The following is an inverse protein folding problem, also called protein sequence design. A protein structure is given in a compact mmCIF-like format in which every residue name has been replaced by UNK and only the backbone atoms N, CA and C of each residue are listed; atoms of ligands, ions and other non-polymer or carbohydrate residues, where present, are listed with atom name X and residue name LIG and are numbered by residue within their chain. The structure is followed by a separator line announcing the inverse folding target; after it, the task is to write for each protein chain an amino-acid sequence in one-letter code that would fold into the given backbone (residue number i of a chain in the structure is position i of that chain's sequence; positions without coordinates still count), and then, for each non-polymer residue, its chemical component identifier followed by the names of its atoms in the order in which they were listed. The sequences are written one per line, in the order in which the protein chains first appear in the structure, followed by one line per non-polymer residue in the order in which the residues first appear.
data_IF_166556771592
#
_entry.id   IF_166556771592
#
_cell.length_a   1.000
_cell.length_b   1.000
_cell.length_c   1.000
_cell.angle_alpha   90.00
_cell.angle_beta   90.00
_cell.angle_gamma   90.00
#
_symmetry.space_group_name_H-M   'P 1'
#
loop_
_entity.id
_entity.type
_entity.pdbx_description
1 polymer ?
#
# COMPACT_ATOMS: atom_id res chain seq x y z
N UNK A 1 -29.40 5.75 -7.83
CA UNK A 1 -27.58 7.04 -8.66
C UNK A 1 -26.90 6.17 -9.66
N UNK A 2 -26.61 7.33 -10.38
CA UNK A 2 -26.35 6.45 -12.06
C UNK A 2 -25.12 6.00 -11.59
N UNK A 3 -25.11 4.64 -12.15
CA UNK A 3 -24.14 3.69 -12.34
C UNK A 3 -24.70 3.56 -14.10
N UNK A 4 -23.64 4.01 -15.16
CA UNK A 4 -24.74 3.87 -16.63
C UNK A 4 -23.84 3.26 -17.55
N UNK A 5 -22.35 3.09 -17.52
CA UNK A 5 -21.27 2.75 -18.34
C UNK A 5 -21.03 1.55 -18.21
N UNK A 6 -20.50 0.99 -16.64
CA UNK A 6 -19.90 -0.44 -16.70
C UNK A 6 -21.08 -1.13 -16.31
N UNK A 7 -22.59 -1.14 -16.22
CA UNK A 7 -23.00 -1.98 -16.00
C UNK A 7 -23.71 -2.31 -17.42
N UNK A 8 -23.33 -1.13 -18.55
CA UNK A 8 -23.73 -1.43 -20.27
C UNK A 8 -22.53 -2.18 -20.89
N UNK A 9 -21.55 -1.95 -20.39
CA UNK A 9 -20.23 -2.76 -20.83
C UNK A 9 -20.28 -4.28 -20.30
N UNK A 10 -20.60 -4.58 -19.34
CA UNK A 10 -21.03 -5.69 -18.58
C UNK A 10 -22.17 -6.61 -19.63
N UNK A 11 -23.36 -5.87 -19.42
CA UNK A 11 -24.34 -6.11 -20.31
C UNK A 11 -24.22 -6.00 -22.14
N UNK A 12 -23.29 -5.60 -22.34
CA UNK A 12 -22.53 -5.72 -23.69
C UNK A 12 -21.96 -6.89 -24.10
N UNK A 13 -21.27 -7.43 -23.42
CA UNK A 13 -20.50 -8.25 -23.53
C UNK A 13 -20.87 -9.92 -22.91
N UNK A 14 -22.27 -9.79 -22.27
CA UNK A 14 -22.95 -11.32 -21.67
C UNK A 14 -22.66 -10.97 -19.93
N UNK A 15 -22.55 -10.27 -19.36
CA UNK A 15 -21.72 -10.16 -18.03
C UNK A 15 -22.81 -9.45 -17.02
N UNK A 16 -23.85 -9.03 -17.92
CA UNK A 16 -24.78 -7.96 -17.05
C UNK A 16 -25.98 -9.50 -16.38
N UNK A 17 -26.81 -8.72 -15.96
CA UNK A 17 -28.01 -9.41 -15.38
C UNK A 17 -28.96 -8.81 -16.33
N UNK A 18 -30.05 -9.72 -16.84
CA UNK A 18 -31.06 -9.53 -18.11
C UNK A 18 -31.82 -8.35 -17.35
N UNK A 19 -31.92 -7.25 -18.22
CA UNK A 19 -32.29 -5.79 -17.89
C UNK A 19 -33.80 -5.13 -18.48
N UNK A 20 -34.34 -6.26 -19.35
CA UNK A 20 -35.52 -6.48 -20.36
C UNK A 20 -36.20 -7.42 -20.11
N UNK A 21 -37.55 -8.02 -20.38
CA UNK A 21 -37.97 -9.26 -20.59
C UNK A 21 -37.71 -10.24 -21.29
N UNK A 22 -37.13 -9.82 -22.49
CA UNK A 22 -36.20 -10.51 -23.82
C UNK A 22 -35.05 -11.05 -23.63
N UNK A 23 -34.51 -10.06 -22.70
CA UNK A 23 -32.96 -10.96 -22.60
C UNK A 23 -33.44 -11.74 -21.54
N UNK A 24 -34.57 -11.70 -20.44
CA UNK A 24 -34.84 -12.76 -19.33
C UNK A 24 -35.21 -14.13 -20.14
N UNK A 25 -35.81 -13.47 -21.10
CA UNK A 25 -35.85 -15.11 -21.48
C UNK A 25 -35.17 -15.43 -22.56
N UNK A 26 -34.07 -14.68 -22.49
CA UNK A 26 -32.86 -15.93 -23.74
C UNK A 26 -31.53 -16.19 -22.48
N UNK A 27 -31.95 -15.44 -21.48
CA UNK A 27 -30.96 -16.27 -20.21
C UNK A 27 -31.38 -16.85 -19.50
N UNK A 28 -33.07 -17.56 -19.41
CA UNK A 28 -34.11 -18.59 -18.91
C UNK A 28 -33.94 -19.67 -19.96
N UNK A 29 -33.85 -19.49 -21.41
CA UNK A 29 -33.71 -20.45 -22.52
C UNK A 29 -32.00 -20.74 -22.65
N UNK A 30 -30.45 -19.98 -22.21
CA UNK A 30 -29.56 -20.49 -21.98
C UNK A 30 -29.28 -21.23 -20.94
N UNK A 31 -29.91 -21.13 -19.81
CA UNK A 31 -29.65 -21.77 -18.45
C UNK A 31 -30.60 -22.78 -17.93
N UNK A 32 -31.87 -22.61 -19.05
CA UNK A 32 -33.25 -23.93 -19.06
C UNK A 32 -32.83 -25.29 -18.29
N UNK A 33 -31.12 -25.85 -18.77
CA UNK A 33 -30.83 -27.24 -18.18
C UNK A 33 -29.77 -27.02 -17.38
N UNK A 34 -29.34 -25.77 -16.66
CA UNK A 34 -28.57 -25.68 -15.86
C UNK A 34 -29.08 -25.55 -14.52
N UNK A 35 -28.78 -27.08 -13.47
CA UNK A 35 -29.44 -26.59 -12.42
C UNK A 35 -28.00 -25.96 -11.58
N UNK A 36 -28.50 -25.06 -10.68
CA UNK A 36 -28.06 -24.12 -10.01
C UNK A 36 -28.02 -24.73 -8.66
N UNK A 37 -26.71 -26.04 -8.55
CA UNK A 37 -26.74 -26.85 -7.63
C UNK A 37 -25.76 -26.17 -6.49
N UNK A 38 -26.10 -25.33 -5.84
CA UNK A 38 -25.13 -25.10 -4.55
C UNK A 38 -24.71 -26.03 -4.10
N UNK A 39 -23.30 -26.71 -3.68
CA UNK A 39 -23.02 -27.81 -2.64
C UNK A 39 -23.55 -27.17 -0.93
N UNK A 40 -24.07 -26.87 -1.05
CA UNK A 40 -24.66 -26.78 0.70
C UNK A 40 -23.38 -27.61 1.63
N UNK A 41 -23.19 -28.58 1.46
CA UNK A 41 -22.20 -29.56 2.02
C UNK A 41 -20.54 -29.13 1.91
N UNK A 42 -20.60 -28.34 0.69
CA UNK A 42 -19.49 -27.99 0.71
C UNK A 42 -19.05 -26.40 1.14
N UNK A 43 -20.14 -25.55 1.37
CA UNK A 43 -20.17 -24.30 2.25
C UNK A 43 -20.19 -25.24 3.47
N UNK A 44 -18.45 -24.78 4.56
CA UNK A 44 -18.39 -24.83 5.33
C UNK A 44 -19.02 -23.44 6.31
N UNK A 45 -19.71 -22.88 7.27
CA UNK A 45 -19.79 -21.78 7.60
C UNK A 45 -18.94 -21.58 8.63
N UNK A 46 -18.37 -22.58 9.74
CA UNK A 46 -17.43 -22.67 10.56
C UNK A 46 -16.27 -22.38 9.98
N UNK A 47 -15.68 -23.19 9.13
CA UNK A 47 -14.35 -23.13 8.13
C UNK A 47 -14.34 -21.55 7.52
N UNK A 48 -15.65 -20.81 7.22
CA UNK A 48 -15.62 -18.67 7.01
C UNK A 48 -15.43 -18.42 8.06
N UNK A 49 -16.11 -18.49 9.08
CA UNK A 49 -16.04 -18.05 10.95
C UNK A 49 -15.01 -18.23 11.22
N UNK A 50 -14.37 -19.54 11.00
CA UNK A 50 -12.75 -19.84 11.69
C UNK A 50 -11.85 -18.79 10.86
N UNK A 51 -12.20 -18.73 9.32
CA UNK A 51 -11.06 -18.22 8.77
C UNK A 51 -11.29 -16.06 8.65
N UNK A 52 -12.39 -15.79 8.91
CA UNK A 52 -12.94 -14.36 9.34
C UNK A 52 -12.10 -14.51 10.52
N UNK A 53 -12.11 -15.44 11.91
CA UNK A 53 -11.85 -15.27 13.46
C UNK A 53 -9.90 -15.06 13.05
N UNK A 54 -9.89 -16.55 12.30
CA UNK A 54 -8.11 -16.35 11.94
C UNK A 54 -7.72 -15.27 11.39
N UNK A 55 -8.75 -14.49 10.56
CA UNK A 55 -8.34 -12.83 10.33
C UNK A 55 -7.80 -12.24 11.56
N UNK A 56 -8.59 -12.11 12.44
CA UNK A 56 -8.81 -11.33 13.78
C UNK A 56 -7.41 -11.88 14.51
N UNK A 57 -6.02 -12.30 13.95
CA UNK A 57 -4.89 -12.08 14.85
C UNK A 57 -4.74 -11.17 15.64
N UNK A 58 -4.99 -11.07 17.03
CA UNK A 58 -4.76 -10.25 18.01
C UNK A 58 -2.90 -9.18 17.75
N UNK A 59 -3.26 -8.14 17.60
CA UNK A 59 -2.42 -7.49 16.96
C UNK A 59 -1.12 -7.39 18.67
N UNK A 60 0.06 -8.34 18.32
CA UNK A 60 0.94 -8.33 19.60
C UNK A 60 1.83 -7.02 19.86
N UNK A 61 2.24 -6.82 20.64
CA UNK A 61 3.73 -5.90 21.26
C UNK A 61 4.89 -5.93 20.46
N UNK A 62 4.99 -7.00 19.45
CA UNK A 62 5.69 -7.34 18.70
C UNK A 62 5.92 -7.06 17.50
N UNK A 63 4.33 -6.77 17.13
CA UNK A 63 3.77 -6.15 15.58
C UNK A 63 4.52 -4.75 15.72
N UNK A 64 4.15 -4.35 16.87
CA UNK A 64 4.05 -2.61 16.93
C UNK A 64 5.39 -2.03 17.08
N UNK A 65 6.75 -3.45 18.01
CA UNK A 65 8.12 -3.38 17.92
C UNK A 65 8.75 -3.59 16.59
N UNK A 66 7.79 -4.31 15.47
CA UNK A 66 8.56 -4.46 14.07
C UNK A 66 8.59 -3.27 13.35
N UNK A 67 7.75 -2.84 13.65
CA UNK A 67 7.34 -1.53 12.32
C UNK A 67 8.15 -0.04 13.31
N UNK A 68 8.60 -0.42 14.36
CA UNK A 68 9.33 1.23 15.11
C UNK A 68 10.91 0.48 14.60
N UNK A 69 11.61 -0.70 14.61
CA UNK A 69 12.47 -1.51 14.30
C UNK A 69 12.64 -0.82 12.87
N UNK A 70 11.78 -1.24 11.74
CA UNK A 70 12.12 -0.40 10.28
C UNK A 70 12.55 1.03 10.45
N UNK A 71 11.51 1.66 10.71
CA UNK A 71 11.45 2.95 11.03
C UNK A 71 12.59 3.21 11.60
N UNK A 72 13.02 3.12 12.69
CA UNK A 72 14.64 3.40 13.43
C UNK A 72 15.62 3.13 11.99
N UNK A 73 15.55 1.95 11.62
CA UNK A 73 16.81 1.29 10.56
C UNK A 73 16.11 2.80 9.75
N UNK A 74 15.59 2.93 8.88
CA UNK A 74 15.05 4.12 7.87
C UNK A 74 15.67 5.27 8.06
N UNK A 75 15.65 5.42 9.70
CA UNK A 75 15.95 7.07 9.88
C UNK A 75 17.65 7.14 10.24
N UNK A 76 18.37 5.63 10.51
CA UNK A 76 19.52 5.27 10.69
C UNK A 76 20.26 5.60 9.48
N UNK A 77 19.88 5.28 8.32
CA UNK A 77 20.62 5.26 7.03
C UNK A 77 20.26 6.71 6.54
N UNK A 78 19.34 7.42 6.75
CA UNK A 78 18.84 8.77 6.05
C UNK A 78 18.94 9.56 7.06
N UNK A 79 18.98 9.55 8.41
CA UNK A 79 18.96 10.79 9.18
C UNK A 79 19.73 12.23 8.54
N UNK A 80 20.65 12.21 8.02
CA UNK A 80 21.52 13.18 7.46
C UNK A 80 21.05 13.96 6.57
N UNK A 81 20.07 13.18 5.68
CA UNK A 81 19.06 13.73 4.90
C UNK A 81 18.23 14.83 4.93
N UNK A 82 18.17 16.16 4.41
CA UNK A 82 16.93 17.37 4.68
C UNK A 82 15.83 16.55 4.53
N UNK A 83 15.56 15.97 3.24
CA UNK A 83 14.08 15.58 2.65
C UNK A 83 13.44 14.79 3.26
N UNK A 84 14.45 13.98 4.98
CA UNK A 84 13.54 12.96 5.41
C UNK A 84 12.48 13.68 6.69
N UNK A 85 11.90 13.76 6.44
CA UNK A 85 10.62 13.65 7.43
C UNK A 85 9.41 12.58 7.46
N UNK A 86 8.67 13.04 8.38
CA UNK A 86 7.32 12.14 8.40
C UNK A 86 7.03 11.32 7.21
N UNK A 87 6.56 12.52 6.38
CA UNK A 87 5.70 11.94 5.19
C UNK A 87 6.78 10.68 4.29
N UNK A 88 7.99 11.60 4.36
CA UNK A 88 9.03 10.26 3.34
C UNK A 88 9.40 8.75 4.10
N UNK A 89 9.17 9.14 5.59
CA UNK A 89 9.70 8.08 5.97
C UNK A 89 8.31 6.76 5.96
N UNK A 90 6.98 7.55 6.42
CA UNK A 90 5.98 6.87 6.06
C UNK A 90 6.31 6.04 4.25
N UNK A 91 6.06 7.05 3.65
CA UNK A 91 6.26 6.13 1.98
C UNK A 91 7.24 5.38 1.87
N UNK A 92 8.65 5.38 2.64
CA UNK A 92 9.36 4.26 2.38
C UNK A 92 9.12 3.05 3.33
N UNK A 93 8.51 3.17 4.27
CA UNK A 93 7.85 2.27 5.06
C UNK A 93 6.35 1.75 4.35
N UNK A 94 5.81 2.43 3.48
CA UNK A 94 4.73 1.96 2.85
C UNK A 94 5.32 0.85 1.88
N UNK A 95 6.29 1.26 0.84
CA UNK A 95 6.98 0.78 -0.13
C UNK A 95 7.73 -0.98 0.44
N UNK A 96 8.28 -0.45 1.77
CA UNK A 96 9.11 -1.88 2.65
C UNK A 96 8.46 -2.85 2.42
N UNK A 97 6.69 -2.56 3.27
CA UNK A 97 5.71 -3.38 2.92
C UNK A 97 5.55 -4.26 1.94
N UNK A 98 5.07 -3.15 1.18
CA UNK A 98 4.13 -4.06 -0.46
C UNK A 98 5.16 -4.43 -1.27
N UNK A 99 6.52 -4.02 -1.46
CA UNK A 99 7.55 -4.58 -2.33
C UNK A 99 8.14 -5.69 -1.77
N UNK A 100 8.19 -5.80 -0.85
CA UNK A 100 8.99 -7.16 -0.33
C UNK A 100 7.44 -8.27 0.46
N UNK A 101 6.28 -7.61 0.69
CA UNK A 101 5.73 -8.60 0.92
C UNK A 101 5.01 -8.91 2.90
N UNK A 102 6.23 -7.97 3.17
CA UNK A 102 6.65 -8.32 4.73
C UNK A 102 5.20 -7.67 5.50
N UNK A 103 5.23 -8.11 6.66
CA UNK A 103 3.79 -7.91 7.70
C UNK A 103 4.21 -6.94 8.50
N UNK A 104 3.53 -5.84 8.40
CA UNK A 104 3.88 -4.76 9.48
C UNK A 104 2.51 -4.03 9.61
N UNK A 105 2.36 -4.35 11.37
CA UNK A 105 0.99 -3.75 11.53
C UNK A 105 1.07 -2.47 11.62
N UNK A 106 -0.08 -1.73 10.43
CA UNK A 106 0.07 -0.15 9.99
C UNK A 106 -1.15 -0.46 9.12
N UNK A 107 -1.95 0.83 8.86
CA UNK A 107 -3.31 1.38 8.43
C UNK A 107 -2.87 2.54 7.65
N UNK A 108 -2.23 2.50 6.26
CA UNK A 108 -1.84 3.31 5.43
C UNK A 108 -3.64 3.75 5.02
N UNK A 109 -3.88 4.68 5.12
CA UNK A 109 -5.41 5.24 4.53
C UNK A 109 -5.29 5.80 3.20
N UNK A 110 -5.88 5.73 2.42
CA UNK A 110 -6.55 7.02 1.16
C UNK A 110 -5.97 8.44 1.43
N UNK A 111 -5.09 9.16 1.37
CA UNK A 111 -5.16 10.97 1.66
C UNK A 111 -4.93 11.50 0.69
N UNK A 112 -4.82 12.73 0.66
CA UNK A 112 -4.62 13.50 -0.27
C UNK A 112 -2.91 13.50 -0.92
N UNK A 113 -1.87 13.47 0.19
CA UNK A 113 -0.40 12.84 -0.41
C UNK A 113 -0.73 11.51 -0.73
N UNK A 114 -1.24 10.66 -1.08
CA UNK A 114 -1.13 9.28 -0.86
C UNK A 114 -1.23 8.75 0.24
N UNK A 115 -0.55 7.53 0.43
CA UNK A 115 -1.06 6.40 1.63
C UNK A 115 -0.37 6.75 2.80
N UNK A 116 -1.06 6.96 3.74
CA UNK A 116 -0.69 7.56 5.14
C UNK A 116 -1.36 7.09 6.40
N UNK A 117 -0.86 6.95 7.18
CA UNK A 117 -1.34 6.12 8.48
C UNK A 117 -1.02 7.75 9.81
N UNK A 118 -2.11 8.50 9.82
CA UNK A 118 -2.27 9.27 10.88
C UNK A 118 -1.10 9.11 12.21
N UNK A 119 -1.37 8.03 13.01
CA UNK A 119 -1.32 7.55 14.33
C UNK A 119 -0.15 6.95 14.55
N UNK A 120 0.25 6.10 13.08
CA UNK A 120 2.03 6.02 12.74
C UNK A 120 2.84 6.47 13.42
N UNK A 121 3.41 7.60 12.93
CA UNK A 121 4.47 9.09 13.28
C UNK A 121 3.80 9.17 15.01
N UNK A 122 3.15 9.52 15.20
CA UNK A 122 2.97 9.63 16.93
C UNK A 122 3.36 8.30 17.62
N UNK A 123 3.05 6.88 17.38
CA UNK A 123 3.69 5.90 17.48
C UNK A 123 5.57 6.05 17.53
N UNK A 124 5.53 6.31 16.62
CA UNK A 124 6.92 5.93 16.16
C UNK A 124 8.04 7.18 17.28
N UNK A 125 7.62 8.14 16.93
CA UNK A 125 8.03 9.13 17.60
C UNK A 125 8.51 9.09 19.01
N UNK A 126 7.44 8.33 19.75
CA UNK A 126 6.89 8.32 21.03
C UNK A 126 8.08 7.11 21.51
N UNK A 127 8.22 6.21 20.43
CA UNK A 127 9.02 4.63 20.62
C UNK A 127 10.21 5.36 20.86
N UNK A 128 10.84 6.11 19.57
CA UNK A 128 12.35 6.56 19.48
C UNK A 128 12.75 7.38 20.67
N UNK A 129 11.98 8.14 20.82
CA UNK A 129 12.23 8.98 22.79
C UNK A 129 12.38 7.96 23.84
N UNK A 130 11.88 7.17 24.07
CA UNK A 130 11.36 5.98 24.96
C UNK A 130 13.08 5.27 24.57
N UNK A 131 13.39 4.94 23.58
CA UNK A 131 14.45 4.21 23.39
C UNK A 131 15.92 4.71 23.22
N UNK A 132 15.27 6.00 23.47
CA UNK A 132 17.09 6.85 22.91
C UNK A 132 17.45 6.93 21.75
N UNK A 133 16.78 6.91 20.63
CA UNK A 133 17.33 6.86 19.79
C UNK A 133 17.26 8.02 18.33
N UNK A 134 16.21 8.32 18.92
CA UNK A 134 16.00 10.06 17.56
C UNK A 134 15.22 10.52 18.01
N UNK A 135 15.28 11.87 18.01
CA UNK A 135 13.85 13.52 18.43
C UNK A 135 13.74 13.81 16.76
N UNK A 136 12.23 13.88 17.01
CA UNK A 136 11.90 14.40 15.52
C UNK A 136 12.04 15.69 16.05
N UNK A 137 12.27 16.75 14.90
CA UNK A 137 11.73 18.38 14.91
C UNK A 137 11.22 18.80 13.58
N UNK A 138 10.25 19.08 13.37
CA UNK A 138 10.03 19.70 11.80
C UNK A 138 10.70 21.09 11.49
N UNK A 139 11.17 21.52 12.32
CA UNK A 139 11.55 22.95 12.19
C UNK A 139 12.65 23.07 12.02
N UNK A 140 13.83 22.01 12.02
CA UNK A 140 15.04 21.87 12.02
C UNK A 140 15.41 21.06 10.26
N UNK A 141 16.40 21.74 9.78
CA UNK A 141 16.74 21.73 8.06
C UNK A 141 17.15 20.03 8.00
N UNK A 142 17.68 19.48 9.42
CA UNK A 142 17.98 18.32 9.74
C UNK A 142 16.79 17.39 10.55
N UNK A 143 15.28 16.83 10.39
CA UNK A 143 14.43 16.55 10.84
C UNK A 143 14.66 15.29 12.10
N UNK A 144 15.21 14.90 12.14
CA UNK A 144 15.67 13.78 13.25
C UNK A 144 17.18 13.99 14.09
N UNK A 145 17.04 14.16 14.76
CA UNK A 145 18.15 14.65 15.90
C UNK A 145 18.78 13.03 16.10
N UNK A 146 19.75 12.44 16.43
CA UNK A 146 20.22 10.79 17.09
C UNK A 146 20.30 11.11 18.39
N UNK A 147 20.12 10.55 19.50
CA UNK A 147 20.13 10.41 21.12
C UNK A 147 20.82 9.67 21.14
N UNK A 148 21.26 9.12 22.40
CA UNK A 148 22.34 8.54 23.38
C UNK A 148 22.15 7.41 22.95
N UNK A 149 21.28 6.37 22.56
CA UNK A 149 21.36 5.04 21.65
C UNK A 149 21.12 4.78 20.75
N UNK A 150 21.07 5.82 19.75
CA UNK A 150 21.46 5.51 18.01
C UNK A 150 21.99 4.37 17.76
N UNK A 151 21.30 3.16 16.78
CA UNK A 151 21.49 2.41 16.59
C UNK A 151 21.55 0.91 17.43
N UNK A 152 21.07 1.19 18.72
CA UNK A 152 20.35 0.20 19.74
C UNK A 152 19.23 -0.55 19.03
N UNK A 153 18.84 -0.53 17.88
CA UNK A 153 17.68 -1.14 17.14
C UNK A 153 18.56 -2.27 16.37
N UNK A 154 19.67 -2.11 16.34
CA UNK A 154 20.01 -3.13 14.93
C UNK A 154 20.18 -4.60 15.09
N UNK A 155 20.06 -4.85 16.26
CA UNK A 155 20.29 -6.25 16.66
C UNK A 155 18.68 -6.68 16.34
N UNK A 156 17.79 -6.04 16.60
CA UNK A 156 16.01 -6.53 16.43
C UNK A 156 15.98 -5.83 14.90
N UNK A 157 16.88 -5.48 14.19
CA UNK A 157 16.18 -5.13 12.58
C UNK A 157 16.86 -6.25 12.66
N UNK A 158 18.11 -6.84 12.29
CA UNK A 158 18.76 -8.09 11.89
C UNK A 158 17.89 -9.58 12.46
N UNK A 159 17.38 -9.66 13.45
CA UNK A 159 16.41 -10.77 13.88
C UNK A 159 15.08 -10.59 13.03
N UNK A 160 14.47 -9.33 12.51
CA UNK A 160 13.16 -9.26 12.29
C UNK A 160 13.10 -9.58 10.97
N UNK A 161 14.12 -9.02 10.17
CA UNK A 161 14.01 -8.10 8.55
C UNK A 161 15.25 -9.03 8.00
N UNK A 162 15.78 -9.71 8.54
CA UNK A 162 16.97 -11.26 7.27
C UNK A 162 16.67 -11.36 6.43
N UNK A 163 15.43 -11.82 5.72
CA UNK A 163 15.49 -12.01 4.85
C UNK A 163 14.90 -10.76 3.88
N UNK A 164 15.01 -9.96 4.50
CA UNK A 164 14.14 -8.72 3.66
C UNK A 164 15.13 -7.44 3.23
N UNK A 165 16.26 -7.62 4.07
CA UNK A 165 17.69 -6.67 4.14
C UNK A 165 17.83 -5.90 3.44
N UNK A 166 18.13 -6.90 1.74
CA UNK A 166 18.52 -6.82 0.41
C UNK A 166 17.90 -5.56 0.07
N UNK A 167 16.43 -6.22 0.40
CA UNK A 167 15.23 -4.95 -0.69
C UNK A 167 15.35 -4.24 -0.26
N UNK A 168 15.59 -4.09 1.63
CA UNK A 168 14.88 -2.75 2.31
C UNK A 168 16.69 -1.44 1.83
N UNK A 169 17.67 -2.29 1.60
CA UNK A 169 18.84 -1.37 1.30
C UNK A 169 18.49 -0.96 0.30
N UNK A 170 18.49 -1.56 -0.74
CA UNK A 170 17.70 -1.49 -2.24
C UNK A 170 16.97 0.03 -2.60
N UNK A 171 15.85 -0.16 -1.51
CA UNK A 171 14.76 0.48 -1.43
C UNK A 171 15.29 2.14 -1.15
N UNK A 172 16.10 2.21 0.24
CA UNK A 172 16.67 2.87 0.42
C UNK A 172 17.86 3.74 -0.12
N UNK A 173 18.83 2.97 -0.74
CA UNK A 173 19.71 3.68 -2.52
C UNK A 173 18.61 4.34 -3.32
N UNK A 174 17.45 3.80 -3.70
CA UNK A 174 16.49 4.25 -4.52
C UNK A 174 15.76 5.52 -4.27
N UNK A 175 15.40 6.05 -2.88
CA UNK A 175 14.96 6.91 -2.38
C UNK A 175 15.53 7.88 -1.72
N UNK A 176 16.47 7.76 -1.39
CA UNK A 176 17.62 8.43 -0.57
C UNK A 176 17.88 9.75 -0.91
N UNK A 177 17.94 10.30 -2.08
CA UNK A 177 18.03 11.66 -2.66
C UNK A 177 16.43 12.03 -3.03
N UNK A 178 15.32 11.42 -2.98
CA UNK A 178 13.88 11.46 -3.22
C UNK A 178 13.32 12.96 -2.46
N UNK A 179 12.64 13.80 -3.02
CA UNK A 179 12.13 15.18 -2.90
C UNK A 179 11.03 14.73 -2.14
N UNK A 180 10.47 15.03 -1.41
CA UNK A 180 8.45 14.68 -0.97
C UNK A 180 7.92 14.54 -1.97
N UNK A 181 7.88 15.83 -3.14
CA UNK A 181 6.71 15.50 -3.95
C UNK A 181 7.01 14.33 -4.96
N UNK A 182 8.22 13.91 -5.01
CA UNK A 182 8.96 12.80 -6.04
C UNK A 182 8.15 11.29 -5.47
N UNK A 183 8.37 11.29 -3.54
CA UNK A 183 8.06 10.48 -3.11
C UNK A 183 6.68 9.86 -3.47
N UNK A 184 5.85 11.19 -2.84
CA UNK A 184 4.48 11.21 -3.22
C UNK A 184 4.01 10.75 -3.88
N UNK A 185 4.30 11.18 -5.47
CA UNK A 185 3.85 10.25 -6.58
C UNK A 185 4.14 8.55 -6.51
N UNK A 186 5.52 8.68 -6.53
CA UNK A 186 6.10 7.01 -6.39
C UNK A 186 4.77 6.20 -5.53
N UNK A 187 4.72 6.39 -3.99
CA UNK A 187 4.01 5.92 -3.64
C UNK A 187 2.17 5.92 -3.76
N UNK A 188 2.08 6.98 -4.45
CA UNK A 188 0.81 6.98 -5.17
C UNK A 188 0.33 6.08 -6.22
N UNK A 189 1.18 5.91 -7.13
CA UNK A 189 1.68 5.17 -8.19
C UNK A 189 1.13 3.68 -7.97
N UNK A 190 2.10 3.18 -7.11
CA UNK A 190 2.43 2.34 -6.24
C UNK A 190 0.70 1.69 -5.79
N UNK A 191 0.27 2.50 -4.88
CA UNK A 191 -1.00 2.02 -3.95
C UNK A 191 -1.92 2.07 -5.22
N UNK A 192 -2.26 3.13 -6.50
CA UNK A 192 -2.77 2.47 -7.40
C UNK A 192 -2.73 0.84 -8.05
N UNK A 193 -1.84 0.90 -8.28
CA UNK A 193 -1.10 -0.53 -8.65
C UNK A 193 -1.47 -1.49 -8.11
N UNK A 194 -1.12 -1.55 -6.85
CA UNK A 194 -1.48 -2.72 -5.95
C UNK A 194 -3.21 -2.41 -5.72
N UNK A 195 -3.86 -1.72 -5.86
CA UNK A 195 -5.62 -1.68 -5.56
C UNK A 195 -5.63 -2.28 -6.77
N UNK A 196 -5.41 -1.99 -8.51
CA UNK A 196 -5.57 -2.78 -9.56
C UNK A 196 -5.34 -4.31 -9.31
N UNK A 197 -4.10 -5.02 -8.90
CA UNK A 197 -3.68 -6.14 -8.45
C UNK A 197 -4.40 -6.72 -7.64
N UNK A 198 -5.14 -6.18 -6.37
CA UNK A 198 -6.01 -6.78 -5.28
C UNK A 198 -7.20 -6.88 -6.26
N UNK A 199 -7.75 -5.98 -6.87
CA UNK A 199 -9.28 -6.55 -7.43
C UNK A 199 -9.07 -7.48 -8.64
N UNK A 200 -7.93 -8.00 -8.88
CA UNK A 200 -7.42 -9.21 -9.94
C UNK A 200 -7.37 -8.11 -11.56
N UNK A 201 -7.95 -6.83 -11.63
CA UNK A 201 -7.80 -5.79 -12.56
C UNK A 201 -6.25 -6.22 -13.71
N UNK A 202 -6.52 -6.25 -14.86
CA UNK A 202 -5.33 -6.10 -15.81
C UNK A 202 -4.75 -4.58 -15.45
N UNK A 203 -3.17 -4.88 -14.80
CA UNK A 203 -2.23 -3.42 -14.91
C UNK A 203 -1.97 -2.74 -16.52
N UNK A 204 -2.01 -1.71 -16.56
CA UNK A 204 -1.80 -0.86 -17.66
C UNK A 204 -1.37 0.35 -17.09
N UNK A 205 -0.32 1.41 -17.72
CA UNK A 205 -0.20 2.46 -17.37
C UNK A 205 -1.14 3.30 -17.67
N UNK A 206 -2.32 3.34 -18.36
CA UNK A 206 -3.61 4.02 -18.55
C UNK A 206 -4.51 3.74 -17.53
N UNK A 207 -4.63 2.61 -16.91
CA UNK A 207 -5.64 2.27 -15.56
C UNK A 207 -4.81 2.88 -14.00
N UNK A 208 -3.47 2.75 -14.35
CA UNK A 208 -2.98 3.10 -12.89
C UNK A 208 -3.18 5.01 -13.18
N UNK A 209 -3.11 5.38 -14.12
CA UNK A 209 -2.78 6.73 -14.09
C UNK A 209 -4.40 7.53 -14.20
N UNK A 210 -5.39 6.85 -14.26
CA UNK A 210 -6.70 7.01 -14.02
C UNK A 210 -7.21 6.73 -12.66
N UNK A 211 -6.55 5.98 -11.90
CA UNK A 211 -6.75 5.34 -10.97
C UNK A 211 -6.14 6.80 -9.52
N UNK A 212 -4.61 6.89 -9.93
CA UNK A 212 -4.06 8.14 -9.70
C UNK A 212 -4.73 9.45 -9.48
N UNK A 213 -5.29 10.16 -10.89
CA UNK A 213 -6.16 10.98 -11.08
C UNK A 213 -7.93 10.87 -9.94
N UNK A 214 -8.20 9.88 -9.75
CA UNK A 214 -9.04 9.26 -9.05
C UNK A 214 -9.30 9.25 -7.46
N UNK A 215 -7.66 9.12 -7.05
CA UNK A 215 -7.05 9.44 -5.92
C UNK A 215 -7.55 10.48 -4.94
N UNK A 216 -7.42 11.80 -5.54
CA UNK A 216 -7.77 12.97 -4.59
C UNK A 216 -7.62 14.08 -5.54
N UNK A 217 -8.68 15.29 -5.58
CA UNK A 217 -8.69 16.52 -6.60
C UNK A 217 -7.34 17.16 -6.34
N UNK A 218 -6.27 16.94 -5.32
CA UNK A 218 -4.97 17.68 -5.58
C UNK A 218 -4.15 16.51 -6.63
N UNK A 219 -4.55 15.47 -6.90
CA UNK A 219 -3.89 15.19 -8.06
C UNK A 219 -3.41 15.45 -9.45
N UNK A 220 -4.50 16.63 -9.85
CA UNK A 220 -5.16 17.35 -10.70
C UNK A 220 -3.78 17.90 -11.35
N UNK A 221 -2.54 18.60 -9.99
CA UNK A 221 -1.54 18.99 -10.42
C UNK A 221 -0.36 18.67 -11.09
N UNK A 222 -0.74 16.86 -11.26
CA UNK A 222 0.47 16.22 -11.90
C UNK A 222 0.13 15.79 -13.73
N UNK A 223 1.25 16.13 -14.12
CA UNK A 223 1.48 15.83 -15.90
C UNK A 223 1.24 14.65 -16.38
N UNK A 224 0.20 14.05 -17.18
CA UNK A 224 0.24 12.80 -17.51
C UNK A 224 1.95 11.93 -17.66
N UNK A 225 2.45 12.92 -18.76
CA UNK A 225 3.88 12.87 -18.88
C UNK A 225 5.07 12.27 -17.62
N UNK A 226 4.75 12.70 -16.60
CA UNK A 226 5.34 12.65 -15.05
C UNK A 226 5.07 11.61 -14.27
N UNK A 227 3.57 11.36 -14.40
CA UNK A 227 2.95 9.91 -14.12
C UNK A 227 4.13 8.99 -14.83
N UNK A 228 3.60 9.04 -16.26
CA UNK A 228 4.22 7.89 -17.27
C UNK A 228 5.57 7.32 -16.82
N UNK A 229 6.89 8.57 -17.20
CA UNK A 229 7.91 8.28 -16.67
C UNK A 229 8.26 7.45 -15.36
N UNK A 230 7.37 8.50 -14.41
CA UNK A 230 7.63 7.63 -12.69
C UNK A 230 7.09 5.79 -12.91
N UNK A 231 5.94 6.00 -13.50
CA UNK A 231 5.73 4.21 -13.82
C UNK A 231 6.74 3.19 -14.09
N UNK A 232 7.39 4.23 -15.88
CA UNK A 232 8.22 3.42 -16.11
C UNK A 232 9.52 3.11 -15.31
N UNK A 233 10.17 4.50 -15.02
CA UNK A 233 11.34 4.36 -13.70
C UNK A 233 10.83 3.29 -12.69
N UNK A 234 9.84 3.15 -12.16
CA UNK A 234 9.09 1.91 -11.23
C UNK A 234 9.73 0.96 -11.77
N UNK A 235 8.77 0.56 -13.23
CA UNK A 235 9.24 -0.63 -13.82
C UNK A 235 10.56 -1.10 -13.98
N UNK A 236 10.97 -0.55 -14.58
CA UNK A 236 12.47 -0.70 -14.61
C UNK A 236 13.36 -0.59 -13.09
N UNK A 237 13.35 -0.28 -12.15
CA UNK A 237 13.88 -0.70 -11.14
C UNK A 237 13.46 -2.01 -10.30
N UNK A 238 12.25 -2.54 -11.09
CA UNK A 238 11.45 -3.33 -10.19
C UNK A 238 10.85 -3.36 -9.19
N UNK A 239 10.31 -1.88 -8.73
CA UNK A 239 9.65 -1.21 -7.87
C UNK A 239 8.20 -1.21 -8.10
N UNK A 240 7.73 -2.43 -7.89
CA UNK A 240 6.27 -2.52 -8.04
C UNK A 240 5.34 -3.47 -6.94
N UNK A 241 4.11 -3.99 -6.25
CA UNK A 241 3.59 -4.55 -5.45
C UNK A 241 3.61 -6.19 -5.48
N UNK A 242 4.30 -6.65 -4.44
CA UNK A 242 3.99 -8.14 -5.00
C UNK A 242 2.75 -8.71 -5.01
#
# INVERSE_FOLDING_TARGET
MKNSNIDKLFGSIGFGFPENEKELKAFDEVFKGYQFVGDEEKIDPKKIFDNIKSSNTKISKIDYHKRTVLAAEIVFKLYTEPTLGHLKLQKIMYLCQHTTGMRLHTNFLKQAMGPYDPKLMRSIDKQFKLNKWYQYDSNEYVKYKPLENVGGHRDWYSKYFKNEITDIDFLLEKFKFFRTDQIEIVATIFACWKEIIDSRGLVNNEMIIKKFYSWHKDKAKYTKDRLNSAIEWMTSEGIHPV
#
